data_IF_408959321753
#
_entry.id   IF_408959321753
#
_cell.length_a   1.000
_cell.length_b   1.000
_cell.length_c   1.000
_cell.angle_alpha   90.00
_cell.angle_beta   90.00
_cell.angle_gamma   90.00
#
_symmetry.space_group_name_H-M   'P 1'
#
loop_
_entity.id
_entity.type
_entity.pdbx_description
1 polymer ?
#
# COMPACT_ATOMS: atom_id res chain seq x y z
N UNK A 1 -33.04 17.32 -53.68
CA UNK A 1 -32.97 16.19 -52.25
C UNK A 1 -31.98 16.60 -51.42
N UNK A 2 -32.38 16.49 -50.28
CA UNK A 2 -31.33 16.38 -48.75
C UNK A 2 -30.53 15.29 -49.12
N UNK A 3 -29.30 15.35 -48.73
CA UNK A 3 -28.82 14.29 -48.13
C UNK A 3 -27.84 14.71 -46.83
N UNK A 4 -28.13 13.68 -45.69
CA UNK A 4 -28.27 14.01 -44.36
C UNK A 4 -26.92 14.74 -43.92
N UNK A 5 -27.42 15.62 -42.84
CA UNK A 5 -26.03 16.01 -41.96
C UNK A 5 -25.78 14.44 -40.63
N UNK A 6 -24.73 14.12 -41.14
CA UNK A 6 -24.28 13.24 -39.92
C UNK A 6 -22.53 13.29 -39.76
N UNK A 7 -22.08 14.14 -39.16
CA UNK A 7 -21.00 15.00 -38.70
C UNK A 7 -20.86 14.33 -37.22
N UNK A 8 -20.25 13.13 -37.17
CA UNK A 8 -19.82 12.75 -35.76
C UNK A 8 -18.77 13.28 -35.37
N UNK A 9 -19.19 14.01 -34.31
CA UNK A 9 -18.61 14.77 -32.96
C UNK A 9 -17.38 13.62 -32.60
N UNK A 10 -16.92 13.45 -32.99
CA UNK A 10 -15.66 12.65 -32.48
C UNK A 10 -15.65 13.58 -31.40
N UNK A 11 -16.03 13.13 -29.57
CA UNK A 11 -15.95 13.58 -28.32
C UNK A 11 -13.89 13.40 -28.37
N UNK A 12 -13.43 14.76 -28.11
CA UNK A 12 -12.47 14.89 -27.77
C UNK A 12 -12.34 14.64 -26.65
N UNK A 13 -11.79 13.67 -25.95
CA UNK A 13 -11.39 14.04 -24.39
C UNK A 13 -10.21 14.77 -24.96
N UNK A 14 -10.79 16.33 -23.91
CA UNK A 14 -9.46 17.49 -23.90
C UNK A 14 -8.50 16.84 -23.29
N UNK A 15 -7.48 16.80 -23.70
CA UNK A 15 -6.35 16.65 -22.56
C UNK A 15 -6.18 17.75 -21.88
N UNK A 16 -6.64 17.87 -20.39
CA UNK A 16 -6.62 18.58 -19.58
C UNK A 16 -5.32 18.91 -19.42
N UNK A 17 -4.68 19.96 -19.33
CA UNK A 17 -3.02 20.01 -19.60
C UNK A 17 -2.70 19.84 -18.12
N UNK A 18 -1.82 19.05 -17.85
CA UNK A 18 -1.60 18.59 -16.84
C UNK A 18 -0.54 19.78 -15.91
N UNK A 19 -1.44 20.01 -15.08
CA UNK A 19 -0.45 21.26 -13.67
C UNK A 19 0.66 20.26 -13.43
N UNK A 20 2.23 21.14 -13.88
CA UNK A 20 3.17 20.76 -13.27
C UNK A 20 2.60 20.61 -12.04
N UNK A 21 3.47 19.43 -11.19
CA UNK A 21 3.61 19.43 -9.63
C UNK A 21 4.67 20.16 -9.28
N UNK A 22 4.52 20.96 -7.73
CA UNK A 22 5.48 21.59 -7.47
C UNK A 22 6.52 20.55 -6.72
N UNK A 23 7.70 20.35 -6.81
CA UNK A 23 9.08 20.09 -6.08
C UNK A 23 8.73 19.78 -4.62
N UNK A 24 8.72 18.01 -4.56
CA UNK A 24 8.26 17.90 -3.01
C UNK A 24 9.93 16.51 -2.67
N UNK A 25 10.32 16.64 -1.59
CA UNK A 25 10.76 15.27 -0.96
C UNK A 25 10.23 13.96 -0.49
N UNK A 26 11.03 12.90 -1.37
CA UNK A 26 10.24 11.33 -1.29
C UNK A 26 11.51 10.87 -0.51
N UNK A 27 10.92 9.84 0.28
CA UNK A 27 11.58 9.65 1.62
C UNK A 27 11.20 7.86 1.47
N UNK A 28 12.22 7.13 0.99
CA UNK A 28 12.24 5.74 1.46
C UNK A 28 12.90 5.37 2.78
N UNK A 29 11.85 4.67 4.08
CA UNK A 29 11.99 4.22 4.82
C UNK A 29 12.81 3.17 5.05
N UNK A 30 14.14 2.63 5.34
CA UNK A 30 14.97 1.58 5.99
C UNK A 30 14.96 1.34 7.31
N UNK A 31 13.76 0.43 7.84
CA UNK A 31 13.38 -0.14 9.18
C UNK A 31 14.04 -1.22 9.35
N UNK A 32 14.03 -1.47 10.85
CA UNK A 32 14.61 -3.23 11.09
C UNK A 32 13.05 -3.80 11.62
N UNK A 33 12.89 -4.64 11.18
CA UNK A 33 12.02 -5.58 10.84
C UNK A 33 12.07 -6.83 11.55
N UNK A 34 10.96 -7.14 12.37
CA UNK A 34 11.09 -8.19 13.47
C UNK A 34 9.97 -8.86 12.88
N UNK A 35 9.71 -10.25 12.46
CA UNK A 35 9.16 -11.10 11.72
C UNK A 35 7.64 -11.34 13.08
N UNK A 36 6.82 -11.83 12.24
CA UNK A 36 5.59 -11.94 13.15
C UNK A 36 4.97 -13.10 13.42
N UNK A 37 4.62 -13.37 14.90
CA UNK A 37 4.24 -14.66 15.39
C UNK A 37 2.99 -14.60 15.12
N UNK A 38 1.77 -13.96 15.06
CA UNK A 38 0.34 -13.26 15.04
C UNK A 38 0.31 -11.53 14.89
N UNK A 39 -1.09 -11.14 14.29
CA UNK A 39 -1.21 -9.91 14.06
C UNK A 39 -0.51 -8.72 14.95
N UNK A 40 -0.97 -8.84 16.62
CA UNK A 40 -0.87 -8.34 17.66
C UNK A 40 1.27 -7.95 17.26
N UNK A 41 1.58 -8.76 16.67
CA UNK A 41 3.26 -8.02 17.10
C UNK A 41 3.55 -7.39 16.00
N UNK A 42 2.87 -7.10 14.77
CA UNK A 42 2.78 -5.85 13.57
C UNK A 42 2.91 -4.59 14.60
N UNK A 43 1.99 -4.41 15.67
CA UNK A 43 2.62 -3.48 16.85
C UNK A 43 4.14 -2.48 17.01
N UNK A 44 4.69 -3.88 17.37
CA UNK A 44 6.59 -3.65 17.49
C UNK A 44 7.21 -2.53 16.28
N UNK A 45 6.64 -3.23 14.70
CA UNK A 45 7.36 -2.75 13.47
C UNK A 45 6.52 -1.36 13.33
N UNK A 46 5.23 -1.00 13.85
CA UNK A 46 4.79 0.14 13.55
C UNK A 46 4.97 1.32 14.67
N UNK A 47 5.44 0.79 16.19
CA UNK A 47 6.18 1.43 16.63
C UNK A 47 7.56 2.26 15.90
N UNK A 48 8.52 1.23 15.29
CA UNK A 48 9.66 1.32 14.64
C UNK A 48 9.51 2.27 13.24
N UNK A 49 8.60 2.03 12.69
CA UNK A 49 8.06 2.83 12.13
C UNK A 49 8.00 4.27 12.16
N UNK A 50 6.67 4.43 12.88
CA UNK A 50 6.45 5.90 13.70
C UNK A 50 8.03 6.32 13.99
N UNK A 51 8.53 5.81 14.92
CA UNK A 51 9.65 6.58 15.06
C UNK A 51 10.71 6.77 14.25
N UNK A 52 10.98 6.16 13.08
CA UNK A 52 11.24 6.37 11.67
C UNK A 52 11.00 7.61 11.08
N UNK A 53 9.94 7.71 10.92
CA UNK A 53 9.12 8.37 10.50
C UNK A 53 9.39 10.24 10.72
N UNK A 54 9.00 9.87 12.30
CA UNK A 54 8.98 10.87 13.21
C UNK A 54 10.69 11.77 13.06
N UNK A 55 11.42 10.45 13.03
CA UNK A 55 13.14 11.27 12.82
C UNK A 55 13.46 11.76 11.59
N UNK A 56 13.07 10.58 10.14
CA UNK A 56 12.61 11.32 9.08
C UNK A 56 12.14 12.74 8.55
N UNK A 57 11.24 13.37 8.99
CA UNK A 57 10.64 14.21 8.86
C UNK A 57 11.09 15.43 9.68
N UNK A 58 11.41 15.44 10.96
CA UNK A 58 12.46 16.55 11.22
C UNK A 58 13.98 17.16 11.17
N UNK A 59 14.50 15.69 9.98
CA UNK A 59 15.86 15.95 9.44
C UNK A 59 15.64 16.45 8.31
N UNK A 60 14.69 15.98 7.09
CA UNK A 60 14.27 16.08 5.81
C UNK A 60 13.36 17.34 5.33
N UNK A 61 12.55 17.65 6.39
CA UNK A 61 11.56 18.55 5.62
C UNK A 61 12.03 20.15 6.16
N UNK A 62 13.43 20.46 6.44
CA UNK A 62 14.10 21.61 6.16
C UNK A 62 14.34 21.95 5.19
N UNK A 63 14.69 21.22 3.98
CA UNK A 63 15.06 21.52 3.16
C UNK A 63 13.99 21.53 1.67
N UNK A 64 12.87 21.02 1.72
CA UNK A 64 11.55 21.05 0.74
C UNK A 64 10.46 20.34 1.98
N UNK A 65 9.21 20.28 1.93
CA UNK A 65 8.30 19.39 2.15
C UNK A 65 8.48 17.93 2.07
N UNK A 66 8.32 16.97 2.79
CA UNK A 66 8.48 15.70 2.36
C UNK A 66 6.86 15.26 2.00
N UNK A 67 6.40 14.96 0.93
CA UNK A 67 5.23 14.47 0.21
C UNK A 67 4.88 13.33 0.04
N UNK A 68 5.81 12.39 0.10
CA UNK A 68 5.95 10.94 0.28
C UNK A 68 6.80 10.68 0.89
N UNK A 69 6.19 9.27 1.11
CA UNK A 69 6.64 7.77 2.40
C UNK A 69 6.81 6.89 1.99
N UNK A 70 7.85 5.80 1.45
CA UNK A 70 7.66 4.42 1.00
C UNK A 70 8.64 3.90 2.06
N UNK A 71 7.48 2.51 2.67
CA UNK A 71 8.00 1.65 3.28
C UNK A 71 8.67 0.03 2.82
N UNK A 72 9.36 0.31 3.34
CA UNK A 72 10.04 -1.24 2.50
C UNK A 72 8.86 -2.70 2.30
N UNK A 73 9.04 -3.69 1.29
CA UNK A 73 7.84 -4.70 1.31
C UNK A 73 8.34 -5.15 2.51
N UNK A 74 6.93 -6.03 3.48
CA UNK A 74 7.58 -6.52 4.89
C UNK A 74 7.78 -5.93 6.02
N UNK A 75 7.89 -4.15 5.91
CA UNK A 75 8.02 -3.47 6.99
C UNK A 75 7.47 -3.82 7.91
N UNK A 76 5.76 -4.14 7.87
CA UNK A 76 5.14 -4.33 8.54
C UNK A 76 4.95 -5.82 9.22
N UNK A 77 5.40 -6.79 8.63
CA UNK A 77 4.91 -7.98 9.04
C UNK A 77 6.23 -9.08 9.42
N UNK A 78 7.53 -8.73 8.35
CA UNK A 78 8.22 -9.31 7.31
C UNK A 78 7.88 -10.50 6.86
N UNK A 79 8.54 -11.46 6.72
CA UNK A 79 8.44 -12.78 5.78
C UNK A 79 8.31 -14.10 6.67
N UNK A 80 8.09 -14.26 7.71
CA UNK A 80 7.55 -15.11 8.46
C UNK A 80 7.20 -15.95 8.13
N UNK A 81 5.68 -16.11 7.21
CA UNK A 81 5.21 -17.33 6.29
C UNK A 81 5.86 -17.71 5.60
N UNK A 82 6.75 -17.10 4.81
CA UNK A 82 7.53 -17.66 3.87
C UNK A 82 9.25 -18.12 4.69
N UNK A 83 9.54 -18.02 5.67
CA UNK A 83 11.04 -18.20 6.72
C UNK A 83 10.11 -19.80 6.89
N UNK A 84 9.11 -19.67 7.32
CA UNK A 84 8.45 -21.02 8.15
C UNK A 84 7.70 -22.09 7.05
N UNK A 85 7.01 -21.70 5.75
CA UNK A 85 6.46 -22.59 5.11
C UNK A 85 5.06 -22.38 5.75
N UNK A 86 4.37 -21.39 6.54
CA UNK A 86 3.80 -21.69 6.95
C UNK A 86 2.08 -22.28 5.85
N UNK A 87 1.16 -22.54 6.48
CA UNK A 87 -0.45 -23.19 5.74
C UNK A 87 -0.63 -21.97 5.38
N UNK A 88 -1.26 -21.47 3.82
CA UNK A 88 -1.50 -19.79 3.33
C UNK A 88 -3.15 -19.73 4.58
N UNK A 89 -3.92 -20.28 4.97
CA UNK A 89 -4.90 -19.95 5.85
C UNK A 89 -4.71 -19.73 7.10
N UNK A 90 -3.57 -20.58 7.28
CA UNK A 90 -3.00 -20.50 8.97
C UNK A 90 -2.89 -18.97 8.89
N UNK A 91 -1.83 -18.64 7.99
CA UNK A 91 -0.41 -16.93 7.99
C UNK A 91 -2.31 -15.91 7.30
N UNK A 92 -3.40 -15.89 6.41
CA UNK A 92 -3.93 -15.13 6.09
C UNK A 92 -5.07 -15.27 7.36
N UNK A 93 -5.16 -15.97 8.55
CA UNK A 93 -6.02 -15.83 9.19
C UNK A 93 -5.16 -15.15 10.72
N UNK A 94 -4.10 -15.38 11.04
CA UNK A 94 -3.46 -15.48 12.26
C UNK A 94 -2.37 -14.24 12.06
N UNK A 95 -2.09 -13.95 10.84
CA UNK A 95 -1.00 -12.92 11.25
C UNK A 95 -1.10 -11.47 10.14
N UNK A 96 -2.16 -11.73 8.94
CA UNK A 96 -2.44 -10.43 7.97
C UNK A 96 -3.35 -9.80 8.42
N UNK A 97 -3.11 -8.48 7.71
CA UNK A 97 -4.09 -7.58 7.95
C UNK A 97 -5.66 -7.30 7.48
N UNK A 98 -6.54 -6.49 7.59
CA UNK A 98 -7.54 -6.17 6.73
C UNK A 98 -6.77 -4.90 6.00
N UNK A 99 -7.70 -4.17 4.70
CA UNK A 99 -7.38 -2.84 4.18
C UNK A 99 -8.59 -2.38 3.96
N UNK A 100 -8.96 -1.42 4.49
CA UNK A 100 -8.72 -0.66 5.96
C UNK A 100 -8.44 -1.44 7.04
N UNK A 101 -8.26 -1.04 8.17
CA UNK A 101 -8.24 -1.31 9.46
C UNK A 101 -7.09 -1.08 10.57
N UNK A 102 -7.38 -1.73 11.70
CA UNK A 102 -6.23 -0.78 12.50
C UNK A 102 -4.93 -0.71 12.35
N UNK A 103 -3.87 -1.15 11.72
CA UNK A 103 -2.83 -0.98 11.42
C UNK A 103 -2.39 0.14 10.49
N UNK A 104 -3.72 0.48 9.03
CA UNK A 104 -3.66 1.60 8.09
C UNK A 104 -4.36 2.85 8.79
N UNK A 105 -5.01 2.85 9.92
CA UNK A 105 -5.51 3.47 10.77
C UNK A 105 -4.46 4.32 12.06
N UNK A 106 -3.42 3.52 12.05
CA UNK A 106 -2.33 4.27 13.02
C UNK A 106 -1.11 5.06 12.01
N UNK A 107 -1.15 3.96 10.61
CA UNK A 107 -0.12 5.09 9.70
C UNK A 107 -1.10 6.14 8.83
N UNK A 108 -2.61 6.46 9.25
CA UNK A 108 -3.20 7.34 8.71
C UNK A 108 -3.01 8.55 9.14
N UNK A 109 -3.05 8.40 10.68
CA UNK A 109 -3.08 9.06 11.79
C UNK A 109 -1.38 10.21 11.60
N UNK A 110 -0.35 8.99 11.34
CA UNK A 110 1.08 9.79 10.63
C UNK A 110 1.04 10.32 9.55
N UNK A 111 0.10 10.05 8.17
CA UNK A 111 0.01 10.82 6.92
C UNK A 111 -0.52 12.31 6.95
N UNK A 112 -1.60 12.13 8.08
CA UNK A 112 -2.50 13.23 8.59
C UNK A 112 -1.59 14.10 9.01
N UNK A 113 -1.47 13.72 10.08
CA UNK A 113 -0.39 14.39 10.86
C UNK A 113 0.93 15.27 9.91
N UNK A 114 1.60 14.53 9.07
CA UNK A 114 2.33 15.49 8.38
C UNK A 114 2.00 15.98 7.09
N UNK A 115 0.99 15.72 6.69
CA UNK A 115 -0.01 16.21 5.48
C UNK A 115 1.20 15.66 4.00
N UNK A 116 1.29 13.73 4.48
CA UNK A 116 2.13 13.34 3.09
C UNK A 116 1.48 11.96 2.91
N UNK A 117 1.63 11.33 1.67
CA UNK A 117 1.21 10.14 1.38
C UNK A 117 2.11 8.98 2.07
N UNK A 118 1.94 8.08 2.18
CA UNK A 118 2.34 6.82 3.11
C UNK A 118 2.40 5.35 2.08
N UNK A 119 3.02 5.18 1.28
CA UNK A 119 3.27 4.09 0.34
C UNK A 119 3.70 3.16 1.13
N UNK A 120 2.69 1.65 1.47
CA UNK A 120 2.80 0.00 2.43
C UNK A 120 3.33 -0.60 1.12
N UNK A 121 3.74 -1.57 1.29
CA UNK A 121 3.41 -3.20 1.18
C UNK A 121 3.49 -3.76 2.11
N UNK A 122 2.58 -4.84 2.95
CA UNK A 122 2.70 -5.82 3.28
C UNK A 122 1.30 -7.09 2.86
N UNK A 123 1.71 -8.41 3.09
CA UNK A 123 0.43 -9.33 2.96
C UNK A 123 -0.62 -8.53 3.68
N UNK A 124 -1.94 -8.86 3.19
CA UNK A 124 -3.84 -8.28 3.22
C UNK A 124 -4.09 -9.03 2.90
N UNK A 125 -5.54 -9.34 3.88
CA UNK A 125 -7.17 -10.26 3.15
C UNK A 125 -7.31 -9.44 2.48
N UNK A 126 -8.29 -9.83 1.64
CA UNK A 126 -9.08 -9.29 0.76
C UNK A 126 -10.38 -10.21 0.45
N UNK A 127 -10.83 -9.98 1.67
CA UNK A 127 -12.36 -10.93 1.79
C UNK A 127 -13.44 -10.84 1.00
N UNK A 128 -13.53 -9.45 0.45
CA UNK A 128 -14.42 -9.10 -0.62
C UNK A 128 -13.91 -10.02 -1.80
N UNK A 129 -13.04 -10.18 -2.13
CA UNK A 129 -12.40 -10.74 -3.17
C UNK A 129 -12.47 -12.51 -3.18
N UNK A 130 -11.47 -12.59 -2.08
CA UNK A 130 -11.42 -14.13 -1.78
C UNK A 130 -11.23 -14.46 -0.29
N UNK A 131 -12.47 -15.57 0.25
CA UNK A 131 -12.40 -15.33 1.53
C UNK A 131 -10.99 -16.50 1.79
N UNK A 132 -10.64 -16.18 3.21
CA UNK A 132 -9.89 -17.09 3.54
C UNK A 132 -8.32 -17.29 2.86
N UNK A 133 -8.20 -16.23 2.16
CA UNK A 133 -6.80 -15.94 0.90
C UNK A 133 -6.33 -14.55 1.51
N UNK A 134 -4.62 -14.45 1.57
CA UNK A 134 -3.96 -13.31 1.19
C UNK A 134 -3.32 -12.89 0.14
N UNK A 135 -3.39 -11.87 -0.65
CA UNK A 135 -2.34 -11.16 -0.90
C UNK A 135 -1.38 -10.22 -0.62
N UNK A 136 0.03 -10.04 -1.32
CA UNK A 136 0.67 -9.27 -1.28
C UNK A 136 0.73 -7.61 -1.49
N UNK A 137 -0.15 -7.02 -0.86
CA UNK A 137 -0.74 -6.07 -1.35
C UNK A 137 -0.22 -4.49 -1.03
N UNK A 138 0.30 -3.76 -2.18
CA UNK A 138 0.64 -2.39 -1.79
C UNK A 138 -0.39 -1.89 -1.66
N UNK A 139 -0.67 -0.52 -0.53
CA UNK A 139 -1.62 0.39 -0.54
C UNK A 139 -1.09 1.51 -0.07
N UNK A 140 -1.57 2.69 -0.71
CA UNK A 140 -1.38 4.17 -0.85
C UNK A 140 -2.13 4.73 0.46
N UNK A 141 -1.67 5.95 1.68
CA UNK A 141 -2.42 6.49 2.48
C UNK A 141 -2.74 8.18 1.85
N UNK A 142 -3.71 8.74 2.01
CA UNK A 142 -3.30 10.07 1.78
C UNK A 142 -3.21 10.92 2.85
N UNK A 143 -2.92 12.11 2.60
CA UNK A 143 -2.85 12.84 3.24
C UNK A 143 -3.99 13.18 4.46
N UNK A 144 -5.14 12.66 3.99
CA UNK A 144 -6.39 12.71 5.05
C UNK A 144 -6.34 11.32 5.52
N UNK A 145 -4.94 10.61 5.95
CA UNK A 145 -5.07 9.31 6.82
C UNK A 145 -6.10 8.08 5.89
N UNK A 146 -6.32 8.36 4.62
CA UNK A 146 -7.49 7.25 3.79
C UNK A 146 -6.74 6.82 2.96
N UNK A 147 -6.54 5.47 2.89
CA UNK A 147 -6.51 4.38 2.04
C UNK A 147 -7.00 4.87 0.49
N UNK A 148 -6.16 5.50 0.00
CA UNK A 148 -6.23 6.36 -1.91
C UNK A 148 -6.66 5.36 -2.68
N UNK A 149 -5.23 4.33 -2.60
CA UNK A 149 -5.12 3.45 -3.57
C UNK A 149 -4.83 1.62 -2.97
N UNK A 150 -5.22 0.85 -3.50
CA UNK A 150 -4.31 -0.35 -3.16
C UNK A 150 -4.54 -1.61 -4.20
N UNK A 151 -3.66 -2.17 -4.58
CA UNK A 151 -3.28 -3.24 -5.72
C UNK A 151 -2.47 -4.53 -5.14
N UNK A 152 -2.96 -5.61 -5.80
CA UNK A 152 -2.02 -6.71 -5.37
C UNK A 152 -0.72 -7.13 -6.44
N UNK A 153 0.13 -7.71 -5.43
CA UNK A 153 1.40 -7.77 -6.23
C UNK A 153 0.82 -8.65 -8.06
N UNK A 154 1.54 -8.41 -8.74
CA UNK A 154 1.48 -9.14 -10.16
C UNK A 154 2.07 -10.74 -10.30
N UNK A 155 3.44 -10.69 -9.85
CA UNK A 155 4.32 -11.48 -9.73
C UNK A 155 4.88 -11.57 -8.48
N UNK A 156 5.12 -13.17 -7.84
CA UNK A 156 5.56 -13.36 -6.58
C UNK A 156 7.30 -13.65 -6.32
N UNK A 157 7.77 -14.20 -5.35
CA UNK A 157 8.76 -14.53 -5.06
C UNK A 157 8.53 -16.37 -5.22
N UNK A 158 9.75 -17.04 -5.83
CA UNK A 158 9.38 -18.16 -5.53
C UNK A 158 8.96 -19.04 -4.46
N UNK A 159 9.52 -18.26 -3.26
CA UNK A 159 8.63 -18.87 -1.70
C UNK A 159 7.62 -18.33 -1.21
N UNK A 160 7.16 -16.94 -1.90
CA UNK A 160 6.05 -16.11 -1.27
C UNK A 160 4.65 -17.25 -2.22
N UNK A 161 3.76 -17.26 -1.20
CA UNK A 161 2.61 -18.20 -1.52
C UNK A 161 1.01 -17.00 -1.49
N UNK A 162 1.06 -15.99 -1.60
CA UNK A 162 0.50 -14.79 -1.73
C UNK A 162 -0.48 -15.42 -2.94
N UNK A 163 -1.54 -15.60 -3.33
CA UNK A 163 -2.44 -14.59 -4.21
C UNK A 163 -2.17 -13.65 -5.22
N UNK A 164 -2.65 -13.71 -6.80
CA UNK A 164 -2.17 -12.54 -7.64
C UNK A 164 -3.34 -12.49 -8.16
N UNK A 165 -3.87 -11.59 -9.04
CA UNK A 165 -4.94 -11.63 -9.99
C UNK A 165 -5.10 -12.35 -10.64
N UNK A 166 -4.06 -13.08 -10.92
CA UNK A 166 -4.22 -14.24 -11.89
C UNK A 166 -4.93 -15.84 -11.42
N UNK A 167 -4.96 -15.82 -10.04
CA UNK A 167 -5.50 -16.64 -9.07
C UNK A 167 -7.34 -16.63 -9.03
N UNK A 168 -7.71 -15.18 -9.80
CA UNK A 168 -9.17 -15.22 -9.46
C UNK A 168 -9.78 -15.02 -11.10
N UNK A 169 -8.73 -14.60 -12.56
CA UNK A 169 -9.28 -14.76 -13.31
C UNK A 169 -9.76 -15.78 -14.06
N UNK A 170 -8.90 -17.01 -13.68
CA UNK A 170 -9.22 -18.34 -14.12
C UNK A 170 -10.24 -18.95 -13.33
N UNK A 171 -11.41 -18.15 -13.28
CA UNK A 171 -12.60 -18.85 -12.20
C UNK A 171 -13.76 -18.78 -12.90
#
# INVERSE_FOLDING_TARGET
>A
MAASKDGKKRNGRGKQARTPVAPYMAVGLSTVVYGIGSRKDIQKNLDTIEDGIHAAMSVVSINMPVKLMALAEGALTGFTDEAFDLPHTVAAKDLFIDIPGEETDRLGQLARHYETYIIVQCKARWPEVMKNRFFNTLFVIDPKGKVAHKAAKNHIFCRERSCTPHDIYDR
#
